data_IF_044772987452
#
_entry.id   IF_044772987452
#
_cell.length_a   1.000
_cell.length_b   1.000
_cell.length_c   1.000
_cell.angle_alpha   90.00
_cell.angle_beta   90.00
_cell.angle_gamma   90.00
#
_symmetry.space_group_name_H-M   'P 1'
#
loop_
_entity.id
_entity.type
_entity.pdbx_description
1 polymer ?
#
# COMPACT_ATOMS: atom_id res chain seq x y z
N UNK A 1 -26.99 13.03 -8.76
CA UNK A 1 -25.25 14.57 -8.79
C UNK A 1 -24.98 14.06 -10.32
N UNK A 2 -25.03 15.45 -11.15
CA UNK A 2 -23.70 14.85 -12.33
C UNK A 2 -22.27 14.59 -11.74
N UNK A 3 -21.78 13.15 -12.48
CA UNK A 3 -20.87 12.96 -11.88
C UNK A 3 -19.53 13.99 -12.07
N UNK A 4 -19.13 14.97 -11.37
CA UNK A 4 -18.65 16.09 -11.49
C UNK A 4 -17.02 15.42 -11.73
N UNK A 5 -16.05 15.16 -12.86
CA UNK A 5 -14.79 14.84 -12.53
C UNK A 5 -14.06 15.61 -11.88
N UNK A 6 -13.59 15.23 -11.06
CA UNK A 6 -12.50 15.83 -10.01
C UNK A 6 -11.09 16.04 -10.77
N UNK A 7 -10.75 16.87 -10.87
CA UNK A 7 -8.59 16.97 -11.92
C UNK A 7 -7.81 16.50 -10.56
N UNK A 8 -7.04 15.30 -10.46
CA UNK A 8 -6.01 15.01 -9.31
C UNK A 8 -5.54 14.66 -10.27
N UNK A 9 -4.40 14.56 -9.41
CA UNK A 9 -2.41 13.71 -9.37
C UNK A 9 -3.15 12.29 -9.56
N UNK A 10 -2.37 11.63 -10.18
CA UNK A 10 -2.86 9.97 -10.13
C UNK A 10 -2.44 9.14 -9.08
N UNK A 11 -1.19 9.75 -8.39
CA UNK A 11 -0.58 9.21 -7.20
C UNK A 11 -1.58 9.41 -5.96
N UNK A 12 -2.27 10.57 -6.08
CA UNK A 12 -3.40 10.99 -4.80
C UNK A 12 -5.02 10.06 -5.04
N UNK A 13 -4.91 9.62 -6.85
CA UNK A 13 -6.34 8.70 -6.88
C UNK A 13 -5.88 7.95 -6.60
N UNK A 14 -4.89 7.02 -6.34
CA UNK A 14 -4.55 5.63 -5.57
C UNK A 14 -4.01 6.10 -4.01
N UNK A 15 -3.46 7.27 -3.44
CA UNK A 15 -4.21 7.14 -2.36
C UNK A 15 -5.25 7.46 -1.42
N UNK A 16 -5.80 7.76 -2.07
CA UNK A 16 -7.73 8.21 -1.97
C UNK A 16 -8.17 6.52 -2.03
N UNK A 17 -8.05 5.92 -2.74
CA UNK A 17 -8.24 4.34 -3.27
C UNK A 17 -7.80 3.63 -1.89
N UNK A 18 -6.52 3.58 -1.60
CA UNK A 18 -6.23 3.09 -0.69
C UNK A 18 -6.60 3.52 0.89
N UNK A 19 -6.43 4.63 0.96
CA UNK A 19 -7.93 4.86 2.09
C UNK A 19 -9.06 4.18 2.30
N UNK A 20 -9.29 4.56 1.27
CA UNK A 20 -11.09 4.17 1.39
C UNK A 20 -11.13 2.78 1.63
N UNK A 21 -10.50 2.11 0.90
CA UNK A 21 -10.34 0.22 1.25
C UNK A 21 -9.36 0.23 3.04
N UNK A 22 -8.66 0.68 3.37
CA UNK A 22 -7.98 0.83 4.59
C UNK A 22 -9.25 1.14 5.33
N UNK A 23 -9.92 1.75 5.30
CA UNK A 23 -11.09 2.14 6.25
C UNK A 23 -12.23 1.19 6.31
N UNK A 24 -12.48 0.84 5.15
CA UNK A 24 -14.01 0.09 4.98
C UNK A 24 -13.42 -1.75 5.62
N UNK A 25 -12.64 -1.93 5.48
CA UNK A 25 -12.25 -3.28 5.62
C UNK A 25 -10.79 -3.29 6.34
N UNK A 26 -10.99 -4.32 7.53
CA UNK A 26 -9.99 -4.67 8.45
C UNK A 26 -8.89 -5.92 8.22
N UNK A 27 -9.20 -6.43 7.43
CA UNK A 27 -8.34 -7.20 6.83
C UNK A 27 -7.56 -6.89 5.80
N UNK A 28 -7.83 -5.95 5.28
CA UNK A 28 -6.51 -4.72 4.21
C UNK A 28 -5.57 -4.37 5.21
N UNK A 29 -4.12 -4.50 4.52
CA UNK A 29 -2.92 -4.35 5.12
C UNK A 29 -1.92 -4.12 4.09
N UNK A 30 -1.24 -3.22 4.20
CA UNK A 30 -0.45 -2.29 2.96
C UNK A 30 1.37 -3.01 3.68
N UNK A 31 1.90 -3.81 2.52
CA UNK A 31 3.57 -4.20 2.64
C UNK A 31 4.18 -3.41 1.56
N UNK A 32 5.52 -2.48 2.10
CA UNK A 32 6.68 -2.33 1.14
C UNK A 32 7.53 -1.39 1.94
N UNK A 33 8.46 -1.33 0.63
CA UNK A 33 9.70 -0.40 0.90
C UNK A 33 8.85 1.34 1.13
N UNK A 34 9.69 1.67 2.61
CA UNK A 34 9.43 3.22 2.62
C UNK A 34 7.85 3.69 2.43
N UNK A 35 7.21 2.99 2.72
CA UNK A 35 5.48 3.46 2.95
C UNK A 35 5.66 3.38 3.51
N UNK A 36 6.14 3.55 5.18
CA UNK A 36 5.48 4.05 6.33
C UNK A 36 5.66 5.50 6.27
N UNK A 37 6.25 5.59 7.86
CA UNK A 37 6.39 6.98 8.40
C UNK A 37 6.94 7.77 7.17
N UNK A 38 7.67 7.33 6.14
CA UNK A 38 8.08 8.04 4.84
C UNK A 38 7.25 8.64 3.95
N UNK A 39 6.12 7.71 3.54
CA UNK A 39 4.55 7.58 3.07
C UNK A 39 4.89 7.30 1.57
N UNK A 40 6.10 6.58 1.28
CA UNK A 40 6.24 6.01 0.25
C UNK A 40 7.27 6.62 -0.81
N UNK A 41 8.15 6.39 -1.66
CA UNK A 41 9.28 6.80 -2.74
C UNK A 41 8.49 8.19 -3.61
N UNK A 42 7.34 7.72 -4.13
CA UNK A 42 6.47 8.93 -4.73
C UNK A 42 5.56 9.48 -3.48
N UNK A 43 5.34 9.43 -2.41
CA UNK A 43 4.21 10.11 -1.43
C UNK A 43 3.17 9.38 -1.33
N UNK A 44 3.18 8.47 -2.37
CA UNK A 44 1.49 7.71 -2.55
C UNK A 44 0.86 6.63 -1.21
N UNK A 45 1.74 6.75 -0.23
CA UNK A 45 1.42 6.42 1.41
C UNK A 45 1.50 7.06 2.26
N UNK A 46 1.52 8.28 1.61
CA UNK A 46 1.78 9.71 2.84
C UNK A 46 0.25 9.84 3.59
N UNK A 47 0.28 9.69 4.94
CA UNK A 47 -0.67 10.19 6.33
C UNK A 47 -1.53 8.77 6.28
N UNK A 48 -1.13 7.69 5.45
CA UNK A 48 -1.68 6.25 5.93
C UNK A 48 -1.19 6.01 7.34
N UNK A 49 0.00 5.91 7.15
CA UNK A 49 0.50 5.26 8.02
C UNK A 49 -0.04 5.97 9.82
N UNK A 50 0.20 7.33 9.70
CA UNK A 50 -0.42 7.95 10.87
C UNK A 50 -1.93 7.84 11.04
N UNK A 51 -2.60 7.14 10.25
CA UNK A 51 -3.97 7.18 10.14
C UNK A 51 -4.51 5.95 10.90
N UNK A 52 -3.37 5.21 10.07
CA UNK A 52 -3.70 3.62 10.78
C UNK A 52 -2.93 2.41 11.07
N UNK A 53 -1.49 3.38 11.17
CA UNK A 53 -0.97 2.25 12.27
C UNK A 53 -0.08 1.40 11.53
N UNK A 54 1.19 1.20 12.76
CA UNK A 54 2.02 -0.30 12.26
C UNK A 54 1.29 -1.32 11.75
N UNK A 55 0.36 -1.85 12.06
CA UNK A 55 -0.67 -3.14 12.06
C UNK A 55 -1.19 -2.92 10.74
N UNK A 56 -1.31 -1.70 9.86
CA UNK A 56 -1.98 -1.67 8.61
C UNK A 56 -1.16 -1.19 7.48
N UNK A 57 -0.01 -0.50 7.88
CA UNK A 57 1.25 -0.06 6.86
C UNK A 57 2.20 -0.93 7.80
N UNK A 58 3.02 -2.01 6.58
CA UNK A 58 4.21 -2.39 7.22
C UNK A 58 5.38 -2.06 6.39
N UNK A 59 6.09 -1.47 7.05
CA UNK A 59 7.21 -1.21 6.57
C UNK A 59 8.21 -2.56 6.44
N UNK A 60 8.86 -2.61 5.07
CA UNK A 60 10.16 -3.98 4.71
C UNK A 60 10.96 -3.50 4.65
N UNK A 61 11.66 -4.67 4.84
CA UNK A 61 13.39 -4.49 4.29
C UNK A 61 13.18 -4.56 3.17
N UNK A 62 14.59 -3.97 2.20
CA UNK A 62 14.82 -4.02 0.54
C UNK A 62 15.17 -5.83 0.43
N UNK A 63 13.81 -6.28 -0.10
CA UNK A 63 13.87 -7.92 -0.60
C UNK A 63 12.36 -8.04 -0.88
N UNK A 64 12.10 -7.81 -2.30
CA UNK A 64 10.68 -7.95 -3.32
C UNK A 64 10.21 -9.57 -2.41
N UNK A 65 10.73 -10.38 -3.20
CA UNK A 65 10.98 -11.91 -2.97
C UNK A 65 9.95 -12.21 -1.69
N UNK A 66 10.32 -12.01 -0.39
CA UNK A 66 10.81 -12.35 0.84
C UNK A 66 9.21 -11.62 1.38
N UNK A 67 9.08 -10.20 1.29
CA UNK A 67 8.03 -9.49 1.49
C UNK A 67 6.70 -9.93 0.16
N UNK A 68 6.56 -9.96 -0.66
CA UNK A 68 6.00 -10.34 -1.52
C UNK A 68 5.30 -12.14 -1.00
N UNK A 69 6.52 -12.65 -0.73
CA UNK A 69 5.99 -14.28 -0.29
C UNK A 69 5.62 -14.28 1.44
N UNK A 70 5.57 -13.23 1.94
CA UNK A 70 5.13 -12.89 3.34
C UNK A 70 3.14 -12.47 2.99
N UNK A 71 3.12 -11.33 1.99
CA UNK A 71 1.91 -11.22 1.82
C UNK A 71 1.13 -12.30 1.02
N UNK A 72 1.58 -13.43 0.25
CA UNK A 72 1.09 -14.37 0.01
C UNK A 72 0.48 -15.20 0.77
N UNK A 73 1.18 -15.36 1.82
CA UNK A 73 1.01 -16.28 3.26
C UNK A 73 -0.15 -15.36 3.94
N UNK A 74 0.16 -14.06 4.09
CA UNK A 74 -1.13 -13.34 4.71
C UNK A 74 -2.48 -13.64 3.84
N UNK A 75 -2.33 -13.60 2.85
CA UNK A 75 -3.60 -13.80 1.77
C UNK A 75 -3.92 -15.19 2.19
N UNK A 76 -3.51 -16.74 1.66
CA UNK A 76 -4.10 -17.58 1.97
C UNK A 76 -4.30 -17.72 3.73
N UNK A 77 -4.12 -16.35 4.93
CA UNK A 77 -5.12 -16.77 6.49
C UNK A 77 -5.57 -15.78 6.31
N UNK A 78 -6.07 -15.45 5.37
CA UNK A 78 -7.84 -14.18 5.20
C UNK A 78 -7.36 -13.17 5.39
N UNK A 79 -6.48 -12.47 5.18
CA UNK A 79 -5.86 -11.00 5.16
C UNK A 79 -5.97 -10.93 3.78
N UNK A 80 -5.95 -9.31 3.38
CA UNK A 80 -6.06 -9.08 1.28
C UNK A 80 -5.00 -7.92 1.54
N UNK A 81 -3.42 -8.33 1.67
CA UNK A 81 -2.32 -7.55 1.26
C UNK A 81 -2.36 -6.63 0.14
N UNK A 82 -2.26 -5.52 0.19
CA UNK A 82 -1.49 -4.77 -1.21
C UNK A 82 -0.35 -4.55 -1.31
N UNK A 83 0.45 -5.24 -1.99
CA UNK A 83 2.09 -5.27 -1.92
C UNK A 83 2.39 -3.54 -2.91
N UNK A 84 3.37 -2.81 -2.53
CA UNK A 84 4.10 -1.43 -3.23
C UNK A 84 5.42 -2.28 -3.42
N UNK A 85 5.81 -2.47 -4.77
CA UNK A 85 7.35 -2.61 -5.35
C UNK A 85 7.64 -1.12 -6.05
N UNK A 86 8.81 -0.72 -5.04
CA UNK A 86 9.12 0.90 -5.32
C UNK A 86 9.28 1.09 -6.99
N UNK A 87 9.88 0.43 -7.35
CA UNK A 87 10.22 -0.11 -9.00
C UNK A 87 9.98 -0.42 -9.66
N UNK A 88 9.29 -0.89 -11.09
CA UNK A 88 8.60 -1.81 -11.89
C UNK A 88 9.82 -2.93 -12.58
N UNK A 89 11.49 -2.11 -12.24
CA UNK A 89 12.60 -2.62 -12.65
C UNK A 89 12.33 -3.96 -11.98
N UNK A 90 12.09 -3.95 -10.19
CA UNK A 90 12.72 -4.75 -9.63
C UNK A 90 11.69 -5.96 -9.21
N UNK A 91 10.18 -5.98 -10.25
CA UNK A 91 9.29 -6.95 -10.04
C UNK A 91 10.16 -8.16 -10.71
N UNK A 92 11.15 -8.19 -11.15
CA UNK A 92 11.58 -9.70 -11.70
C UNK A 92 12.43 -10.83 -9.79
N UNK A 93 12.89 -9.39 -8.67
CA UNK A 93 12.84 -9.70 -7.61
C UNK A 93 11.65 -10.39 -6.91
N UNK A 94 10.50 -10.36 -7.25
CA UNK A 94 8.91 -10.08 -6.59
C UNK A 94 8.57 -12.17 -6.59
#
# INVERSE_FOLDING_TARGET
MPNESRDIFYSKAVNEALDEELAHDPDVVLLGEDIGIYGGAFGVTRGLFEKYGPKRLQETPISENSFVGMAVGAAMMGLKPVVEIMFMDFIALA
#
